data_IF_275368876556
#
_entry.id   IF_275368876556
#
_cell.length_a   1.000
_cell.length_b   1.000
_cell.length_c   1.000
_cell.angle_alpha   90.00
_cell.angle_beta   90.00
_cell.angle_gamma   90.00
#
_symmetry.space_group_name_H-M   'P 1'
#
loop_
_entity.id
_entity.type
_entity.pdbx_description
1 polymer ?
#
# COMPACT_ATOMS: atom_id res chain seq x y z
N UNK A 1 -12.57 12.33 -13.30
CA UNK A 1 -11.70 10.85 -14.31
C UNK A 1 -10.32 11.37 -14.99
N UNK A 2 -9.30 10.33 -14.98
CA UNK A 2 -8.36 10.55 -16.13
C UNK A 2 -6.69 11.16 -15.38
N UNK A 3 -6.57 10.46 -14.53
CA UNK A 3 -5.15 10.55 -13.85
C UNK A 3 -4.09 9.62 -13.45
N UNK A 4 -5.36 7.97 -13.40
CA UNK A 4 -5.08 7.18 -12.70
C UNK A 4 -4.33 6.05 -14.47
N UNK A 5 -4.79 6.16 -15.10
CA UNK A 5 -4.55 5.84 -16.15
C UNK A 5 -3.37 5.95 -16.99
N UNK A 6 -2.92 7.36 -16.88
CA UNK A 6 -1.67 7.80 -17.48
C UNK A 6 -0.68 7.68 -16.38
N UNK A 7 -1.15 7.57 -15.16
CA UNK A 7 -0.08 7.30 -13.83
C UNK A 7 0.45 5.84 -14.34
N UNK A 8 -0.30 4.82 -14.88
CA UNK A 8 0.30 3.86 -15.33
C UNK A 8 0.81 3.47 -16.56
N UNK A 9 0.83 4.25 -17.25
CA UNK A 9 1.55 4.19 -18.50
C UNK A 9 2.76 4.68 -18.79
N UNK A 10 2.92 5.78 -17.52
CA UNK A 10 4.09 6.60 -17.34
C UNK A 10 5.33 5.33 -16.41
N UNK A 11 4.59 4.61 -15.62
CA UNK A 11 5.40 4.00 -14.84
C UNK A 11 5.77 2.75 -15.25
N UNK A 12 4.67 2.07 -16.45
CA UNK A 12 5.43 0.76 -17.59
C UNK A 12 6.40 1.43 -18.16
N UNK A 13 6.47 2.88 -18.76
CA UNK A 13 7.66 3.26 -19.58
C UNK A 13 8.91 3.60 -18.19
N UNK A 14 9.08 3.82 -17.32
CA UNK A 14 9.94 4.06 -16.56
C UNK A 14 10.58 2.50 -16.15
N UNK A 15 10.04 1.78 -15.88
CA UNK A 15 10.09 0.57 -15.37
C UNK A 15 10.79 -0.60 -16.92
N UNK A 16 10.56 -0.05 -18.53
CA UNK A 16 11.03 0.01 -19.27
C UNK A 16 12.35 0.34 -19.71
N UNK A 17 12.43 1.65 -19.30
CA UNK A 17 13.89 2.63 -19.28
C UNK A 17 14.75 2.18 -18.43
N UNK A 18 14.77 1.72 -17.17
CA UNK A 18 15.54 1.67 -16.28
C UNK A 18 15.21 0.42 -15.19
N UNK A 19 15.34 -0.92 -16.32
CA UNK A 19 15.30 -2.34 -15.26
C UNK A 19 15.86 -2.56 -14.19
N UNK A 20 17.05 -1.58 -13.61
CA UNK A 20 17.62 -1.24 -12.58
C UNK A 20 17.65 -0.09 -11.82
N UNK A 21 16.49 0.68 -11.78
CA UNK A 21 15.95 1.56 -10.72
C UNK A 21 15.89 0.64 -9.36
N UNK A 22 16.71 1.05 -8.53
CA UNK A 22 16.45 0.62 -7.26
C UNK A 22 15.25 1.57 -6.49
N UNK A 23 14.59 2.52 -7.19
CA UNK A 23 13.59 2.87 -6.70
C UNK A 23 12.03 2.58 -7.31
N UNK A 24 12.33 1.92 -7.66
CA UNK A 24 11.15 1.14 -8.78
C UNK A 24 10.02 0.50 -8.04
N UNK A 25 10.25 -0.14 -6.73
CA UNK A 25 9.05 -0.36 -5.69
C UNK A 25 8.34 0.61 -4.86
N UNK A 26 8.98 1.61 -5.42
CA UNK A 26 8.38 3.04 -4.40
C UNK A 26 7.15 3.30 -5.13
N UNK A 27 7.44 3.79 -6.49
CA UNK A 27 6.47 4.24 -8.01
C UNK A 27 4.93 3.59 -7.70
N UNK A 28 5.73 2.24 -8.13
CA UNK A 28 4.75 1.06 -8.10
C UNK A 28 3.41 1.11 -6.74
N UNK A 29 4.28 0.63 -5.63
CA UNK A 29 3.74 1.40 -4.34
C UNK A 29 2.81 2.25 -4.27
N UNK A 30 3.11 3.64 -4.90
CA UNK A 30 2.38 4.69 -4.65
C UNK A 30 1.50 4.90 -6.15
N UNK A 31 1.35 4.28 -6.83
CA UNK A 31 0.05 3.32 -7.61
C UNK A 31 -0.87 2.91 -7.01
N UNK A 32 -0.06 1.84 -6.29
CA UNK A 32 -1.01 1.51 -5.50
C UNK A 32 -1.99 1.89 -4.67
N UNK A 33 -1.17 2.31 -3.44
CA UNK A 33 -1.88 3.42 -2.63
C UNK A 33 -2.50 4.35 -3.18
N UNK A 34 -2.33 5.19 -4.52
CA UNK A 34 -3.60 5.83 -5.06
C UNK A 34 -4.76 5.11 -5.86
N UNK A 35 -4.52 4.02 -5.72
CA UNK A 35 -5.79 3.17 -5.80
C UNK A 35 -6.49 2.69 -4.93
N UNK A 36 -6.10 2.37 -3.80
CA UNK A 36 -6.81 2.72 -2.58
C UNK A 36 -7.30 4.05 -2.50
N UNK A 37 -6.95 5.37 -2.59
CA UNK A 37 -7.78 6.30 -2.12
C UNK A 37 -8.81 6.39 -3.30
N UNK A 38 -8.58 5.69 -4.22
CA UNK A 38 -9.71 5.82 -5.55
C UNK A 38 -10.63 4.33 -5.11
N UNK A 39 -10.45 3.88 -3.93
CA UNK A 39 -11.45 2.66 -3.83
C UNK A 39 -11.46 1.38 -4.42
N UNK A 40 -10.30 1.54 -5.67
CA UNK A 40 -9.93 0.69 -6.43
C UNK A 40 -9.28 -0.34 -5.64
N UNK A 41 -9.55 -1.29 -4.62
CA UNK A 41 -8.71 -2.21 -3.38
C UNK A 41 -8.61 -3.22 -4.22
N UNK A 42 -9.11 -3.73 -5.37
CA UNK A 42 -8.71 -4.71 -5.87
C UNK A 42 -7.20 -4.50 -7.00
N UNK A 43 -7.20 -3.52 -7.53
CA UNK A 43 -6.49 -3.39 -8.45
C UNK A 43 -5.19 -2.89 -7.39
N UNK A 44 -5.27 -2.16 -6.04
CA UNK A 44 -4.54 -2.10 -5.49
C UNK A 44 -3.57 -2.79 -4.65
N UNK A 45 -4.24 -4.40 -4.67
CA UNK A 45 -3.59 -5.49 -4.47
C UNK A 45 -2.73 -6.01 -5.60
N UNK A 46 -3.09 -5.89 -6.44
CA UNK A 46 -2.20 -6.25 -7.81
C UNK A 46 -0.77 -5.26 -7.83
N UNK A 47 -1.11 -4.16 -8.17
CA UNK A 47 0.09 -3.09 -7.78
C UNK A 47 1.08 -3.13 -6.83
N UNK A 48 0.60 -3.32 -5.55
CA UNK A 48 1.08 -3.39 -4.26
C UNK A 48 1.99 -4.45 -4.29
N UNK A 49 1.41 -6.02 -4.53
CA UNK A 49 2.39 -6.84 -4.88
C UNK A 49 3.52 -7.03 -6.10
N UNK A 50 3.22 -6.15 -6.95
CA UNK A 50 4.28 -5.95 -7.76
C UNK A 50 5.39 -5.10 -7.03
N UNK A 51 4.89 -3.85 -6.22
CA UNK A 51 5.73 -2.90 -5.61
C UNK A 51 7.03 -4.16 -4.73
N UNK A 52 6.25 -5.45 -3.81
CA UNK A 52 7.02 -5.90 -2.75
C UNK A 52 8.01 -7.48 -3.77
N UNK A 53 7.30 -7.62 -4.97
CA UNK A 53 8.02 -8.58 -5.48
C UNK A 53 9.30 -7.89 -6.04
N UNK A 54 9.20 -6.51 -6.18
CA UNK A 54 10.73 -5.55 -6.50
C UNK A 54 11.49 -5.27 -5.60
N UNK A 55 10.80 -4.87 -4.30
CA UNK A 55 11.58 -5.65 -3.11
C UNK A 55 10.77 -5.53 -1.40
N UNK A 56 11.17 -7.41 -1.08
CA UNK A 56 10.48 -8.06 -0.55
C UNK A 56 11.21 -7.57 0.48
N UNK A 57 11.90 -6.51 0.98
CA UNK A 57 11.93 -5.90 2.35
C UNK A 57 11.24 -4.92 2.65
N UNK A 58 10.22 -4.52 1.92
CA UNK A 58 9.57 -3.05 2.31
C UNK A 58 8.57 -3.24 2.61
N UNK A 59 8.70 -3.57 4.54
CA UNK A 59 7.72 -3.98 5.07
C UNK A 59 6.19 -2.79 5.08
N UNK A 60 6.19 -1.27 4.37
CA UNK A 60 4.94 -1.10 4.69
C UNK A 60 4.15 -1.14 3.39
N UNK A 61 4.82 -1.96 2.40
CA UNK A 61 4.07 -2.78 1.58
C UNK A 61 2.97 -4.11 1.33
N UNK A 62 3.47 -4.51 2.40
CA UNK A 62 3.04 -5.66 3.40
C UNK A 62 1.68 -4.87 3.62
N UNK A 63 1.66 -4.22 4.83
CA UNK A 63 0.73 -3.62 5.47
C UNK A 63 -0.36 -2.46 4.97
N UNK A 64 0.24 -1.98 3.50
CA UNK A 64 -0.78 -1.76 2.44
C UNK A 64 -1.48 -3.11 1.69
N UNK A 65 -0.96 -3.68 1.22
CA UNK A 65 -1.70 -4.91 1.13
C UNK A 65 -3.05 -5.81 1.93
N UNK A 66 -2.29 -5.72 3.23
CA UNK A 66 -3.30 -6.30 3.79
C UNK A 66 -4.33 -5.37 4.20
N UNK A 67 -4.29 -4.19 4.07
CA UNK A 67 -5.52 -2.82 4.16
C UNK A 67 -6.05 -3.36 3.04
N UNK A 68 -5.54 -3.42 2.02
CA UNK A 68 -6.73 -3.45 0.87
C UNK A 68 -7.50 -4.69 0.59
N UNK A 69 -6.50 -5.55 1.31
CA UNK A 69 -6.96 -7.42 1.29
C UNK A 69 -8.43 -7.42 2.21
N UNK A 70 -8.32 -6.49 3.31
CA UNK A 70 -9.49 -6.37 4.56
C UNK A 70 -10.80 -5.96 4.11
N UNK A 71 -9.88 -4.96 3.05
CA UNK A 71 -11.46 -4.13 2.62
C UNK A 71 -11.95 -4.87 1.19
N UNK A 72 -11.48 -5.59 0.66
CA UNK A 72 -12.31 -6.78 0.26
C UNK A 72 -12.89 -7.46 0.59
N UNK A 73 -12.62 -8.02 2.13
CA UNK A 73 -13.08 -9.09 2.92
C UNK A 73 -12.33 -10.31 2.49
N UNK A 74 -11.13 -10.48 2.58
CA UNK A 74 -9.92 -11.53 2.15
C UNK A 74 -9.28 -11.92 3.70
N UNK A 75 -10.28 -11.45 4.95
CA UNK A 75 -9.19 -10.96 5.81
C UNK A 75 -7.91 -12.29 6.04
N UNK A 76 -8.20 -13.61 5.72
CA UNK A 76 -7.07 -14.67 6.23
C UNK A 76 -6.14 -14.16 5.32
N UNK A 77 -5.90 -13.32 3.86
CA UNK A 77 -5.03 -13.24 3.54
C UNK A 77 -4.24 -11.59 3.80
N UNK A 78 -5.19 -11.04 4.54
CA UNK A 78 -5.01 -9.85 4.97
C UNK A 78 -3.79 -10.05 6.23
N UNK A 79 -4.70 -10.65 7.14
CA UNK A 79 -3.76 -10.58 8.47
C UNK A 79 -2.42 -11.88 7.78
N UNK A 80 -2.29 -12.78 6.81
CA UNK A 80 -1.09 -13.50 6.02
C UNK A 80 -0.01 -11.94 5.94
N UNK A 81 -0.68 -11.17 5.28
CA UNK A 81 0.14 -9.80 4.56
C UNK A 81 0.66 -9.28 5.75
N UNK A 82 -0.23 -8.80 6.65
CA UNK A 82 0.27 -7.90 8.37
C UNK A 82 1.19 -9.06 8.75
N UNK A 83 1.21 -9.95 8.90
CA UNK A 83 1.98 -11.22 9.63
C UNK A 83 4.02 -10.35 9.02
N UNK A 84 3.44 -10.93 7.44
CA UNK A 84 4.79 -10.53 6.81
C UNK A 84 5.32 -9.03 6.67
N UNK A 85 4.19 -8.21 7.00
CA UNK A 85 5.01 -6.67 7.86
C UNK A 85 5.78 -6.67 8.66
N UNK A 86 4.79 -7.59 9.65
CA UNK A 86 5.58 -7.35 11.02
C UNK A 86 7.01 -7.97 11.35
N UNK A 87 7.50 -9.25 10.60
CA UNK A 87 8.62 -9.74 10.76
C UNK A 87 9.14 -9.35 10.22
N UNK A 88 9.30 -7.80 9.60
CA UNK A 88 9.97 -6.74 8.19
C UNK A 88 10.23 -5.84 9.38
N UNK A 89 9.26 -5.86 9.79
CA UNK A 89 9.41 -4.12 11.21
C UNK A 89 8.24 -4.61 12.36
N UNK A 90 9.03 -4.84 13.14
CA UNK A 90 8.14 -5.93 14.86
C UNK A 90 7.72 -4.75 14.82
N UNK A 91 8.25 -3.03 15.46
CA UNK A 91 7.47 -2.23 15.84
C UNK A 91 6.54 -1.45 15.41
N UNK A 92 6.29 -2.30 14.24
CA UNK A 92 5.21 -0.90 13.43
C UNK A 92 3.59 -1.21 13.80
N UNK A 93 2.95 0.49 14.20
CA UNK A 93 2.11 0.38 14.67
C UNK A 93 0.85 1.41 13.75
N UNK A 94 0.11 1.00 13.76
CA UNK A 94 -0.94 2.35 13.05
C UNK A 94 -1.04 3.88 14.00
N UNK A 95 -0.79 3.76 14.99
CA UNK A 95 -0.47 5.13 16.10
C UNK A 95 0.97 5.55 15.41
N UNK A 96 2.07 4.72 15.10
CA UNK A 96 3.09 5.09 14.25
C UNK A 96 2.86 5.41 12.56
N UNK A 97 2.15 4.73 12.40
CA UNK A 97 1.76 4.87 11.01
C UNK A 97 1.08 6.24 10.64
N UNK A 98 0.10 6.46 11.64
CA UNK A 98 -0.64 7.72 11.36
C UNK A 98 0.02 8.99 11.55
N UNK A 99 1.01 9.30 12.39
CA UNK A 99 2.05 10.32 12.74
C UNK A 99 2.63 10.53 11.81
N UNK A 100 2.84 10.05 10.68
CA UNK A 100 3.57 10.31 9.46
C UNK A 100 2.84 11.28 8.53
N UNK A 101 1.27 11.38 8.83
CA UNK A 101 0.39 12.25 7.73
C UNK A 101 0.75 13.31 8.56
N UNK A 102 1.53 14.50 7.62
CA UNK A 102 1.34 15.67 7.67
C UNK A 102 0.02 16.58 6.91
N UNK A 103 -0.54 16.02 6.31
CA UNK A 103 -1.47 16.87 5.22
C UNK A 103 -2.62 17.38 5.82
N UNK A 104 -3.12 18.80 5.78
CA UNK A 104 -4.88 19.32 6.02
C UNK A 104 -5.96 18.48 5.00
N UNK A 105 -5.39 17.89 4.03
CA UNK A 105 -6.09 17.79 3.08
C UNK A 105 -7.07 16.75 3.11
N UNK A 106 -8.52 16.95 2.82
CA UNK A 106 -9.57 16.04 4.01
C UNK A 106 -9.53 14.13 3.12
N UNK A 107 -9.87 14.81 1.16
CA UNK A 107 -9.19 13.41 0.66
C UNK A 107 -8.53 12.57 1.37
N UNK A 108 -7.27 13.39 1.30
CA UNK A 108 -6.23 12.62 1.55
C UNK A 108 -6.24 11.89 3.23
N UNK A 109 -6.44 12.68 4.27
CA UNK A 109 -6.75 12.50 5.31
C UNK A 109 -7.51 10.79 5.30
N UNK A 110 -9.04 10.71 4.76
CA UNK A 110 -9.77 10.21 4.53
C UNK A 110 -9.16 8.37 3.94
N UNK A 111 -8.64 8.62 2.85
CA UNK A 111 -7.71 7.53 2.31
C UNK A 111 -7.14 7.00 3.31
N UNK A 112 -5.99 7.23 3.94
CA UNK A 112 -5.36 7.22 5.03
C UNK A 112 -5.91 6.09 6.44
N UNK A 113 -7.41 7.19 6.97
CA UNK A 113 -8.26 6.13 7.64
C UNK A 113 -8.86 5.10 7.35
N UNK A 114 -9.09 5.10 6.07
CA UNK A 114 -9.51 3.67 5.26
C UNK A 114 -8.53 2.90 5.61
N UNK A 115 -7.40 3.22 5.43
CA UNK A 115 -6.15 2.04 4.85
C UNK A 115 -5.79 1.42 6.31
N UNK A 116 -5.98 2.47 7.66
CA UNK A 116 -5.62 2.44 8.86
C UNK A 116 -6.77 1.38 9.36
N UNK A 117 -8.01 1.39 9.13
CA UNK A 117 -9.18 0.58 9.09
C UNK A 117 -8.78 -0.75 8.84
N UNK A 118 -8.33 -0.69 7.49
CA UNK A 118 -7.97 -2.05 6.75
C UNK A 118 -6.82 -2.62 7.80
N UNK A 119 -6.06 -2.18 7.80
CA UNK A 119 -5.04 -2.83 8.58
C UNK A 119 -4.91 -3.55 9.75
N UNK A 120 -6.38 -2.61 10.86
CA UNK A 120 -6.80 -2.99 12.06
C UNK A 120 -7.46 -4.00 11.82
N UNK A 121 -8.11 -4.64 10.52
CA UNK A 121 -8.82 -5.68 10.06
C UNK A 121 -8.52 -6.70 9.77
N UNK A 122 -6.67 -6.59 9.69
CA UNK A 122 -5.86 -7.43 9.09
C UNK A 122 -5.36 -7.91 10.27
N UNK A 123 -5.61 -7.13 11.88
CA UNK A 123 -4.49 -7.38 12.78
C UNK A 123 -3.73 -6.82 13.15
N UNK A 124 -2.74 -6.05 12.01
CA UNK A 124 -1.88 -4.83 12.51
C UNK A 124 -2.55 -4.29 14.51
N UNK A 125 -1.60 -4.15 15.04
CA UNK A 125 -1.29 -3.56 16.29
C UNK A 125 -1.32 -1.73 15.51
N UNK A 126 -2.19 -1.19 17.14
CA UNK A 126 -2.60 -0.25 17.23
C UNK A 126 -1.55 0.81 18.02
N UNK A 127 -1.15 0.45 18.31
CA UNK A 127 0.16 0.83 19.33
C UNK A 127 0.02 1.94 20.66
#
# INVERSE_FOLDING_TARGET
MGRAEETEAHIREALRLSPRDTGAFRWVHFIGVAKMHLNADFEAVAWLRRGVELNRNYAIGHFRIAAALARLGQLAQAKTAAQAGLTLDPNFTIRRFRSHFASDNPAYLSGCERACDGMRMAGVPEG
#
